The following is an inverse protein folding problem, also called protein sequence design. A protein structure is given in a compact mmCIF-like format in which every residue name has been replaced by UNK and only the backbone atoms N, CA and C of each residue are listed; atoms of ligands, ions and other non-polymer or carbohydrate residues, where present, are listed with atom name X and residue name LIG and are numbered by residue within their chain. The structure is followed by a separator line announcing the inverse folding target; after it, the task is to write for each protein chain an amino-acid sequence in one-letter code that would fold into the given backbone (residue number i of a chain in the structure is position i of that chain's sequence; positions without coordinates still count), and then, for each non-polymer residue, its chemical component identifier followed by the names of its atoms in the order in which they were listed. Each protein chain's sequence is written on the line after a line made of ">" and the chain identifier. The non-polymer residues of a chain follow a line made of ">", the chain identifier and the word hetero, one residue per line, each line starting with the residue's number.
data_IF_259441225254
#
_entry.id   IF_259441225254
#
_cell.length_a   1.000
_cell.length_b   1.000
_cell.length_c   1.000
_cell.angle_alpha   90.00
_cell.angle_beta   90.00
_cell.angle_gamma   90.00
#
_symmetry.space_group_name_H-M   'P 1'
#
loop_
_entity.id
_entity.type
_entity.pdbx_description
1 polymer ?
#
# COMPACT_ATOMS: atom_id res chain seq x y z
N UNK A 1 16.28 1.13 22.65
CA UNK A 1 16.44 -0.45 22.80
C UNK A 1 17.16 -1.92 21.84
N UNK A 2 17.14 -3.12 22.11
CA UNK A 2 17.75 -3.58 21.20
C UNK A 2 16.68 -4.03 20.10
N UNK A 3 16.58 -3.87 19.03
CA UNK A 3 15.47 -4.43 18.00
C UNK A 3 15.80 -5.87 17.91
N UNK A 4 14.53 -6.67 17.81
CA UNK A 4 14.06 -8.04 17.68
C UNK A 4 13.63 -8.33 16.13
N UNK A 5 14.48 -8.47 15.35
CA UNK A 5 14.58 -8.62 13.68
C UNK A 5 13.18 -9.73 13.84
N UNK A 6 13.26 -10.38 14.12
CA UNK A 6 11.65 -11.10 13.83
C UNK A 6 10.42 -10.82 13.96
N UNK A 7 10.05 -9.97 15.47
CA UNK A 7 9.65 -8.81 15.36
C UNK A 7 9.13 -8.38 14.65
N UNK A 8 10.21 -7.25 14.48
CA UNK A 8 10.63 -6.38 13.10
C UNK A 8 10.06 -6.53 12.12
N UNK A 9 10.42 -7.61 11.22
CA UNK A 9 9.78 -8.61 10.31
C UNK A 9 8.32 -8.68 10.54
N UNK A 10 7.34 -9.15 11.23
CA UNK A 10 6.42 -9.37 11.56
C UNK A 10 5.58 -8.32 11.65
N UNK A 11 6.32 -7.57 11.84
CA UNK A 11 5.45 -5.88 12.06
C UNK A 11 5.03 -5.55 10.86
N UNK A 12 6.22 -5.67 9.89
CA UNK A 12 6.48 -5.23 8.64
C UNK A 12 5.40 -5.88 7.62
N UNK A 13 5.43 -7.20 8.00
CA UNK A 13 4.72 -7.98 7.15
C UNK A 13 3.14 -8.30 7.37
N UNK A 14 2.29 -7.78 8.77
CA UNK A 14 1.40 -7.21 9.09
C UNK A 14 1.35 -5.67 8.36
N UNK A 15 2.01 -4.84 8.41
CA UNK A 15 2.02 -3.56 7.72
C UNK A 15 1.40 -3.25 6.11
N UNK A 16 2.06 -4.72 5.63
CA UNK A 16 1.82 -4.82 4.24
C UNK A 16 0.36 -5.24 4.03
N UNK A 17 -0.36 -6.25 5.00
CA UNK A 17 -1.59 -7.27 5.00
C UNK A 17 -2.60 -5.93 5.52
N UNK A 18 -2.11 -5.38 5.88
CA UNK A 18 -2.85 -4.29 6.66
C UNK A 18 -3.56 -3.30 5.69
N UNK A 19 -2.12 -2.90 4.77
CA UNK A 19 -2.45 -1.78 3.45
C UNK A 19 -3.09 -2.24 2.37
N UNK A 20 -2.77 -3.79 1.98
CA UNK A 20 -4.20 -4.81 1.25
C UNK A 20 -5.41 -4.71 1.51
N UNK A 21 -5.64 -5.03 2.80
CA UNK A 21 -6.88 -5.38 3.05
C UNK A 21 -7.46 -3.52 3.41
N UNK A 22 -6.99 -2.69 3.69
CA UNK A 22 -7.55 -1.33 3.44
C UNK A 22 -8.17 -1.00 1.92
N UNK A 23 -6.87 -1.43 0.97
CA UNK A 23 -7.12 -0.78 -0.49
C UNK A 23 -8.32 -1.98 -0.77
N UNK A 24 -8.50 -3.18 -0.56
CA UNK A 24 -9.66 -3.96 -1.30
C UNK A 24 -10.93 -3.67 -0.59
N UNK A 25 -10.85 -2.65 0.97
CA UNK A 25 -11.95 -2.52 1.67
C UNK A 25 -12.67 -1.23 1.37
N UNK A 26 -11.73 -0.41 0.71
CA UNK A 26 -11.57 0.98 0.67
C UNK A 26 -12.00 1.62 1.44
N UNK A 27 -10.86 1.40 2.60
CA UNK A 27 -11.12 1.66 3.70
C UNK A 27 -9.35 2.81 3.69
N UNK A 28 -10.00 4.29 4.02
CA UNK A 28 -9.20 5.49 3.80
C UNK A 28 -8.79 5.71 4.80
N UNK A 29 -9.41 5.81 6.04
CA UNK A 29 -8.46 5.67 7.19
C UNK A 29 -7.80 5.15 7.77
N UNK A 30 -7.78 3.63 7.29
CA UNK A 30 -7.09 2.11 7.62
C UNK A 30 -5.90 2.57 6.65
N UNK A 31 -6.10 2.89 5.42
CA UNK A 31 -5.11 3.13 4.63
C UNK A 31 -4.15 4.59 5.14
N UNK A 32 -4.59 5.72 5.26
CA UNK A 32 -3.53 6.21 5.84
C UNK A 32 -3.05 5.65 7.41
N UNK A 33 -2.99 5.27 7.77
CA UNK A 33 -2.66 4.56 8.96
C UNK A 33 -1.52 3.54 9.23
N UNK A 34 -1.60 3.22 7.63
CA UNK A 34 -0.07 2.47 7.42
C UNK A 34 0.96 3.69 6.71
N UNK A 35 0.65 4.78 6.75
CA UNK A 35 1.99 6.15 5.90
C UNK A 35 2.16 6.68 7.37
N UNK A 36 3.74 6.85 6.74
CA UNK A 36 4.72 7.98 7.82
C UNK A 36 4.30 9.01 6.88
N UNK A 37 4.08 10.12 7.98
CA UNK A 37 3.48 11.40 7.59
C UNK A 37 4.87 12.22 6.78
N UNK A 38 5.72 11.59 6.68
CA UNK A 38 6.59 12.51 5.63
C UNK A 38 6.91 11.28 4.71
N UNK A 39 6.41 10.07 4.06
CA UNK A 39 5.82 9.11 3.69
C UNK A 39 5.87 9.63 2.50
N UNK A 40 6.54 9.04 0.97
CA UNK A 40 6.91 9.33 -0.32
C UNK A 40 6.04 8.12 -0.96
N UNK A 41 5.10 8.72 -1.57
CA UNK A 41 4.44 7.13 -3.16
C UNK A 41 5.33 7.83 -3.96
N UNK A 42 6.02 6.92 -4.89
CA UNK A 42 6.66 6.63 -6.28
C UNK A 42 5.56 5.94 -6.60
N UNK A 43 4.94 6.69 -8.10
CA UNK A 43 4.37 5.70 -9.03
C UNK A 43 5.08 6.49 -10.69
N UNK A 44 6.30 5.11 -10.62
CA UNK A 44 6.90 5.32 -12.10
C UNK A 44 7.44 6.65 -12.04
N UNK A 45 8.16 7.07 -11.33
CA UNK A 45 9.05 8.65 -11.24
C UNK A 45 8.19 9.60 -11.21
N UNK A 46 6.63 9.50 -11.02
CA UNK A 46 5.67 10.52 -10.12
C UNK A 46 5.77 10.70 -8.98
N UNK A 47 6.54 11.30 -8.19
CA UNK A 47 6.56 11.14 -6.60
C UNK A 47 5.70 12.32 -5.90
N UNK A 48 4.82 11.70 -4.93
CA UNK A 48 3.96 12.41 -3.75
C UNK A 48 4.77 12.41 -2.31
N UNK A 49 4.78 13.63 -1.94
CA UNK A 49 5.25 13.12 -0.15
C UNK A 49 4.55 13.72 0.09
N UNK A 50 4.18 13.34 1.73
CA UNK A 50 4.20 13.58 2.61
C UNK A 50 2.49 12.79 2.40
N UNK A 51 2.07 12.49 3.93
CA UNK A 51 0.56 11.23 3.90
C UNK A 51 -0.25 11.95 3.29
N UNK A 52 -0.83 13.29 3.89
CA UNK A 52 -1.98 14.19 3.75
C UNK A 52 -1.77 13.97 1.96
N UNK A 53 -0.95 14.70 1.22
CA UNK A 53 -0.66 14.13 -0.44
C UNK A 53 -1.22 13.28 -0.94
N UNK A 54 -0.49 11.71 -0.28
CA UNK A 54 -0.30 10.52 -0.73
C UNK A 54 -2.18 10.04 -0.86
N UNK A 55 -2.78 10.35 0.63
CA UNK A 55 -3.67 10.04 0.73
C UNK A 55 -5.17 10.87 -0.12
N UNK A 56 -4.44 11.58 -0.13
CA UNK A 56 -5.89 12.95 -0.94
C UNK A 56 -5.42 12.20 -2.60
N UNK A 57 -4.20 11.89 -2.67
CA UNK A 57 -4.02 11.47 -4.26
C UNK A 57 -4.67 9.75 -4.22
N UNK A 58 -5.00 8.87 -3.67
CA UNK A 58 -5.24 7.70 -3.59
C UNK A 58 -6.85 7.73 -3.26
N UNK A 59 -7.30 8.93 -2.55
CA UNK A 59 -8.59 8.93 -2.31
C UNK A 59 -9.80 9.48 -3.72
N UNK A 60 -8.52 10.04 -4.74
CA UNK A 60 -8.89 10.71 -5.17
C UNK A 60 -8.90 9.09 -6.69
N UNK A 61 -7.75 8.59 -6.78
CA UNK A 61 -7.71 7.28 -7.89
C UNK A 61 -8.67 6.54 -7.47
N UNK A 62 -8.86 6.43 -6.02
CA UNK A 62 -10.04 5.10 -6.25
C UNK A 62 -11.48 5.85 -6.27
N UNK A 63 -11.41 7.02 -6.02
CA UNK A 63 -12.94 7.09 -6.96
C UNK A 63 -13.28 6.84 -8.34
N UNK A 64 -12.57 6.59 -8.86
CA UNK A 64 -12.61 6.16 -11.01
C UNK A 64 -12.92 4.93 -10.82
N UNK A 65 -12.82 4.14 -9.93
CA UNK A 65 -13.13 2.76 -9.72
C UNK A 65 -14.36 2.03 -8.67
N UNK A 66 -15.09 0.98 -9.52
CA UNK A 66 -16.15 0.65 -9.10
C UNK A 66 -15.85 -0.28 -7.43
N UNK A 67 -14.44 -1.18 -8.14
CA UNK A 67 -13.83 -1.94 -7.05
C UNK A 67 -12.63 -2.03 -8.11
N UNK A 68 -11.65 -2.74 -6.77
CA UNK A 68 -10.36 -2.94 -6.67
C UNK A 68 -9.52 -3.85 -6.22
N UNK A 69 -9.05 -4.97 -6.56
CA UNK A 69 -8.95 -5.90 -5.64
C UNK A 69 -7.36 -6.29 -5.58
N UNK A 70 -6.29 -5.61 -4.98
CA UNK A 70 -5.38 -5.92 -4.51
C UNK A 70 -4.67 -7.20 -4.01
N UNK A 71 -4.08 -8.02 -5.02
CA UNK A 71 -3.49 -9.41 -4.21
C UNK A 71 -1.97 -9.55 -3.84
N UNK A 72 -1.39 -9.66 -2.93
CA UNK A 72 -0.04 -9.31 -2.45
C UNK A 72 0.19 -10.61 -2.21
N UNK A 73 1.91 -11.04 -3.12
CA UNK A 73 1.98 -12.71 -3.00
C UNK A 73 3.32 -12.56 -2.21
N UNK A 74 3.89 -12.91 -2.47
CA UNK A 74 5.79 -13.38 -1.72
C UNK A 74 6.13 -12.03 -1.91
N UNK A 75 7.06 -11.95 -0.48
CA UNK A 75 7.53 -10.69 -0.73
C UNK A 75 9.12 -11.19 0.60
N UNK A 76 10.20 -9.92 0.41
CA UNK A 76 11.56 -10.23 1.27
C UNK A 76 11.19 -8.76 2.32
N UNK A 77 11.88 -8.87 3.11
CA UNK A 77 12.26 -8.12 4.19
C UNK A 77 13.90 -8.27 4.63
N UNK A 78 14.92 -6.85 4.11
CA UNK A 78 15.85 -6.50 4.60
C UNK A 78 15.94 -5.28 6.21
N UNK A 79 16.32 -5.91 7.07
CA UNK A 79 16.47 -4.95 8.44
C UNK A 79 17.62 -4.33 8.38
N UNK A 80 17.84 -3.13 8.57
CA UNK A 80 19.19 -2.76 8.63
C UNK A 80 19.02 -1.61 9.87
N UNK A 81 19.35 -2.14 11.57
CA UNK A 81 19.34 -1.30 12.52
C UNK A 81 17.73 -0.90 12.70
N UNK A 82 17.32 0.05 12.23
CA UNK A 82 16.22 1.08 12.76
C UNK A 82 15.66 1.49 11.13
N UNK A 83 15.49 0.98 10.74
CA UNK A 83 15.37 1.16 8.98
C UNK A 83 15.26 -0.36 8.16
N UNK A 84 13.96 -0.37 7.65
CA UNK A 84 13.82 -2.04 6.64
C UNK A 84 13.22 -1.20 5.30
N UNK A 85 13.88 -2.33 4.29
CA UNK A 85 13.21 -2.11 3.00
C UNK A 85 12.82 -3.53 2.70
N UNK A 86 11.81 -3.20 1.89
CA UNK A 86 10.83 -4.18 1.72
C UNK A 86 10.45 -4.35 0.36
N UNK A 87 10.07 -5.57 -0.42
CA UNK A 87 10.05 -5.56 -1.59
C UNK A 87 8.49 -7.24 -1.91
N UNK A 88 7.42 -6.29 -2.27
CA UNK A 88 6.10 -7.73 -2.31
C UNK A 88 6.20 -7.51 -4.32
N UNK A 89 5.28 -8.59 -4.96
CA UNK A 89 5.18 -8.61 -5.83
C UNK A 89 3.59 -8.53 -5.41
N UNK A 90 2.82 -7.93 -6.54
CA UNK A 90 1.45 -7.54 -6.66
C UNK A 90 0.87 -7.85 -7.82
N UNK A 91 -0.61 -8.42 -8.32
CA UNK A 91 -1.70 -7.66 -8.92
C UNK A 91 -3.03 -7.52 -8.73
N UNK A 92 -3.30 -6.55 -9.34
CA UNK A 92 -4.69 -6.07 -9.43
C UNK A 92 -5.92 -6.60 -10.10
N UNK A 93 -7.09 -6.79 -10.01
CA UNK A 93 -8.00 -7.26 -10.42
C UNK A 93 -9.28 -5.78 -10.15
N UNK A 94 -9.35 -4.88 -11.05
CA UNK A 94 -10.15 -3.54 -10.98
C UNK A 94 -11.27 -3.30 -12.37
N UNK A 95 -12.32 -2.66 -11.57
CA UNK A 95 -12.99 -2.11 -12.71
C UNK A 95 -13.72 -0.61 -12.65
N UNK A 96 -12.90 -0.03 -13.69
CA UNK A 96 -13.59 1.22 -13.37
C UNK A 96 -14.91 1.49 -13.34
N UNK A 97 -15.29 3.31 -12.65
CA UNK A 97 -17.02 3.10 -12.68
C UNK A 97 -17.65 3.24 -14.00
N UNK A 98 -18.87 3.31 -14.21
CA UNK A 98 -19.26 2.98 -15.63
C UNK A 98 -19.01 1.83 -16.70
N UNK A 99 -18.14 1.10 -16.37
CA UNK A 99 -17.65 0.14 -17.25
C UNK A 99 -18.36 -1.05 -16.81
N UNK A 100 -18.09 -2.03 -18.16
CA UNK A 100 -18.85 -3.53 -17.99
C UNK A 100 -17.35 -4.26 -18.31
N UNK A 101 -16.36 -3.76 -18.48
CA UNK A 101 -14.82 -4.44 -18.20
C UNK A 101 -14.37 -4.30 -17.22
N UNK A 102 -13.79 -5.06 -16.73
CA UNK A 102 -12.54 -5.17 -15.34
C UNK A 102 -11.37 -5.31 -16.51
N UNK A 103 -10.18 -4.58 -15.48
CA UNK A 103 -8.84 -4.84 -15.79
C UNK A 103 -8.18 -5.73 -15.17
N UNK A 104 -6.64 -6.33 -15.59
CA UNK A 104 -5.80 -6.77 -14.56
C UNK A 104 -4.36 -6.31 -15.14
N UNK A 105 -3.67 -5.71 -13.90
CA UNK A 105 -2.76 -5.05 -13.56
C UNK A 105 -2.11 -5.88 -13.19
#
# INVERSE_FOLDING_TARGET
>A
MISNPAEDELAIRHLVAVYADAVNRRDGPLWASTWADDGVWDLMGNEITGKDAVVDMWNNAMNGFEFVVQLVYQGTVEIDGASATGRWYLAEHLRPQDSQSGRFN
#
